data_IF_854952475900
#
_entry.id   IF_854952475900
#
_cell.length_a   1.000
_cell.length_b   1.000
_cell.length_c   1.000
_cell.angle_alpha   90.00
_cell.angle_beta   90.00
_cell.angle_gamma   90.00
#
_symmetry.space_group_name_H-M   'P 1'
#
loop_
_entity.id
_entity.type
_entity.pdbx_description
1 polymer ?
#
# COMPACT_ATOMS: atom_id res chain seq x y z
N UNK A 1 -42.98 59.35 7.75
CA UNK A 1 -44.28 58.82 7.52
C UNK A 1 -43.82 57.40 6.78
N UNK A 2 -43.50 56.54 7.12
CA UNK A 2 -44.72 55.24 6.64
C UNK A 2 -44.64 55.07 5.40
N UNK A 3 -44.37 53.36 5.46
CA UNK A 3 -44.17 52.24 5.65
C UNK A 3 -43.65 51.45 4.93
N UNK A 4 -42.86 50.12 5.15
CA UNK A 4 -43.15 48.86 4.53
C UNK A 4 -44.46 48.14 4.46
N UNK A 5 -44.70 47.02 3.61
CA UNK A 5 -44.69 45.80 4.01
C UNK A 5 -44.21 44.62 2.62
N UNK A 6 -44.13 43.67 3.02
CA UNK A 6 -43.09 42.55 2.52
C UNK A 6 -44.00 41.95 1.18
N UNK A 7 -43.67 40.85 0.62
CA UNK A 7 -43.93 39.78 -0.13
C UNK A 7 -42.78 39.43 -0.83
N UNK A 8 -41.99 38.30 -0.80
CA UNK A 8 -42.25 36.74 -0.55
C UNK A 8 -41.85 35.95 -2.09
N UNK A 9 -40.82 35.58 -2.67
CA UNK A 9 -40.81 34.76 -3.86
C UNK A 9 -39.57 33.74 -3.35
N UNK A 10 -39.66 32.88 -2.76
CA UNK A 10 -38.17 31.79 -2.63
C UNK A 10 -38.02 30.93 -3.89
N UNK A 11 -36.97 30.88 -4.35
CA UNK A 11 -36.68 29.70 -4.84
C UNK A 11 -34.86 29.67 -4.62
N UNK A 12 -34.29 28.69 -3.90
CA UNK A 12 -33.57 27.49 -4.19
C UNK A 12 -31.82 27.55 -5.09
N UNK A 13 -31.09 28.60 -4.14
CA UNK A 13 -29.76 28.18 -4.27
C UNK A 13 -29.57 26.91 -3.25
N UNK A 14 -29.08 26.10 -3.89
CA UNK A 14 -28.48 24.35 -3.32
C UNK A 14 -27.28 24.41 -2.72
N UNK A 15 -26.97 25.37 -1.84
CA UNK A 15 -25.86 25.29 -1.20
C UNK A 15 -25.51 23.57 -0.58
N UNK A 16 -24.31 23.06 -1.55
CA UNK A 16 -23.97 21.94 -1.29
C UNK A 16 -23.17 22.00 -0.50
N UNK A 17 -23.49 21.88 1.10
CA UNK A 17 -22.78 21.85 2.55
C UNK A 17 -22.65 20.09 2.39
N UNK A 18 -21.22 19.60 1.55
CA UNK A 18 -20.55 18.63 2.01
C UNK A 18 -20.31 18.77 3.66
N UNK A 19 -21.11 18.56 4.89
CA UNK A 19 -20.56 18.49 6.05
C UNK A 19 -19.80 17.01 5.86
N UNK A 20 -18.87 17.21 5.96
CA UNK A 20 -18.05 15.95 6.32
C UNK A 20 -17.70 15.83 7.78
N UNK A 21 -19.12 14.49 8.27
CA UNK A 21 -19.19 13.91 9.11
C UNK A 21 -17.78 13.54 9.54
N UNK A 22 -17.22 13.79 10.32
CA UNK A 22 -15.55 13.22 11.02
C UNK A 22 -16.20 12.13 11.39
N UNK A 23 -15.81 10.65 11.40
CA UNK A 23 -16.12 9.81 12.24
C UNK A 23 -15.53 10.02 13.39
N UNK A 24 -16.70 9.81 14.64
CA UNK A 24 -15.95 10.07 16.35
C UNK A 24 -15.18 8.59 16.43
N UNK A 25 -13.97 8.91 16.89
CA UNK A 25 -13.10 7.91 17.28
C UNK A 25 -13.24 6.92 18.21
N UNK A 26 -14.06 7.34 19.39
CA UNK A 26 -14.52 7.07 20.52
C UNK A 26 -15.90 6.72 20.98
N UNK A 27 -16.03 5.55 21.11
CA UNK A 27 -17.43 4.70 21.79
C UNK A 27 -16.49 3.85 22.62
N UNK A 28 -16.46 3.67 23.48
CA UNK A 28 -15.98 2.52 24.42
C UNK A 28 -17.14 1.93 24.90
N UNK A 29 -16.61 0.64 24.65
CA UNK A 29 -17.18 -0.50 25.56
C UNK A 29 -18.55 -1.26 24.61
N UNK A 30 -18.26 -2.66 24.57
CA UNK A 30 -19.34 -3.19 24.14
C UNK A 30 -19.70 -3.84 22.70
N UNK A 31 -19.27 -4.80 22.15
CA UNK A 31 -19.82 -6.12 21.25
C UNK A 31 -20.48 -6.12 20.63
N UNK A 32 -20.49 -4.86 19.57
CA UNK A 32 -20.57 -5.53 18.13
C UNK A 32 -19.40 -4.89 17.39
N UNK A 33 -18.64 -5.81 16.41
CA UNK A 33 -17.58 -4.99 15.78
C UNK A 33 -18.19 -4.69 14.81
N UNK A 34 -17.74 -3.25 14.46
CA UNK A 34 -17.91 -2.05 13.57
C UNK A 34 -17.48 -2.90 12.22
N UNK A 35 -18.64 -2.88 11.59
CA UNK A 35 -18.37 -3.10 10.12
C UNK A 35 -18.14 -2.04 9.27
N UNK A 36 -17.39 -2.01 8.80
CA UNK A 36 -17.11 -0.24 7.78
C UNK A 36 -16.75 -0.99 6.41
N UNK A 37 -17.85 -0.33 5.59
CA UNK A 37 -18.20 -0.65 4.30
C UNK A 37 -16.91 0.06 3.11
N UNK A 38 -16.05 -0.44 2.36
CA UNK A 38 -14.74 0.32 1.82
C UNK A 38 -15.27 -0.20 0.28
N UNK A 39 -15.00 0.62 -0.54
CA UNK A 39 -15.12 0.30 -2.48
C UNK A 39 -14.33 0.02 -2.99
N UNK A 40 -12.98 0.84 -1.88
CA UNK A 40 -11.64 0.81 -3.05
C UNK A 40 -10.64 0.47 -2.32
N UNK A 41 -9.51 -0.39 -2.86
CA UNK A 41 -8.49 -0.51 -1.93
C UNK A 41 -7.72 0.64 -1.93
N UNK A 42 -7.48 1.75 -2.14
CA UNK A 42 -7.11 3.31 -1.96
C UNK A 42 -7.71 3.22 -0.66
N UNK A 43 -8.63 3.64 -0.86
CA UNK A 43 -9.48 3.92 1.14
C UNK A 43 -9.13 3.05 1.84
N UNK A 44 -9.41 2.04 1.50
CA UNK A 44 -9.23 1.13 2.71
C UNK A 44 -7.53 1.01 3.01
N UNK A 45 -6.58 1.47 2.32
CA UNK A 45 -5.10 1.67 2.73
C UNK A 45 -5.37 2.83 3.35
N UNK A 46 -5.91 4.41 2.74
CA UNK A 46 -5.96 5.44 3.78
C UNK A 46 -6.37 5.42 5.25
N UNK A 47 -7.65 4.17 5.30
CA UNK A 47 -8.67 4.04 6.42
C UNK A 47 -7.64 3.54 7.69
N UNK A 48 -7.14 2.60 6.70
CA UNK A 48 -6.00 1.98 7.77
C UNK A 48 -5.18 2.60 8.29
N UNK A 49 -4.04 3.57 7.64
CA UNK A 49 -3.43 4.23 7.60
C UNK A 49 -3.77 5.33 8.63
N UNK A 50 -4.63 6.12 8.20
CA UNK A 50 -5.50 6.98 9.21
C UNK A 50 -5.69 6.48 10.71
N UNK A 51 -6.85 4.90 11.11
CA UNK A 51 -6.75 4.47 12.09
C UNK A 51 -5.43 4.18 12.89
N UNK A 52 -3.99 3.86 12.17
CA UNK A 52 -2.92 3.44 13.01
C UNK A 52 -2.70 4.68 13.59
N UNK A 53 -2.70 6.14 12.82
CA UNK A 53 -2.38 7.26 13.01
C UNK A 53 -2.86 7.69 13.90
N UNK A 54 -4.13 7.94 14.52
CA UNK A 54 -5.11 8.44 15.47
C UNK A 54 -4.34 7.34 16.34
N UNK A 55 -4.40 6.13 16.85
CA UNK A 55 -4.04 5.21 17.75
C UNK A 55 -2.64 6.04 18.11
N UNK A 56 -1.49 6.17 17.35
CA UNK A 56 -0.51 6.12 17.70
C UNK A 56 -0.02 7.35 18.12
N UNK A 57 -0.59 8.76 17.04
CA UNK A 57 -0.30 9.86 17.30
C UNK A 57 -1.26 10.40 18.11
N UNK A 58 -2.25 10.10 18.30
CA UNK A 58 -3.69 10.78 19.08
C UNK A 58 -4.13 11.95 18.18
N UNK A 59 -5.46 12.93 19.06
CA UNK A 59 -6.04 13.23 18.42
C UNK A 59 -5.83 14.87 18.35
N UNK A 60 -3.75 14.64 18.47
CA UNK A 60 -3.25 16.30 18.70
C UNK A 60 -3.36 17.14 17.93
N UNK A 61 -4.44 18.35 17.52
CA UNK A 61 -3.94 19.28 16.45
C UNK A 61 -2.32 19.68 16.34
N UNK A 62 -1.72 19.41 15.26
CA UNK A 62 -0.57 19.64 15.10
C UNK A 62 0.35 18.45 14.70
N UNK A 63 -0.01 18.08 13.57
CA UNK A 63 1.21 17.07 12.84
C UNK A 63 1.56 15.85 13.29
N UNK A 64 1.60 14.61 12.30
CA UNK A 64 2.02 13.62 13.13
C UNK A 64 3.87 13.26 12.63
N UNK A 65 4.82 13.01 13.56
CA UNK A 65 6.16 12.64 13.21
C UNK A 65 6.24 11.71 12.22
N UNK A 66 5.25 10.70 11.86
CA UNK A 66 5.23 10.12 10.98
C UNK A 66 3.99 9.87 10.10
N UNK A 67 4.43 8.79 9.01
CA UNK A 67 2.68 8.65 8.29
C UNK A 67 3.38 7.43 8.24
N UNK A 68 1.97 6.40 8.93
CA UNK A 68 1.91 5.26 8.20
C UNK A 68 1.12 5.19 6.76
N UNK A 69 2.11 4.43 6.11
CA UNK A 69 1.73 3.68 4.70
C UNK A 69 1.30 2.54 5.03
N UNK A 70 0.65 1.86 3.52
CA UNK A 70 0.25 0.46 3.86
C UNK A 70 1.44 -0.17 2.48
N UNK A 71 1.67 -1.31 2.73
CA UNK A 71 2.98 -2.01 2.65
C UNK A 71 2.78 -3.25 1.89
N UNK A 72 2.97 -3.69 0.49
CA UNK A 72 2.77 -4.94 0.19
C UNK A 72 4.79 -5.83 -0.02
N UNK A 73 5.51 -4.88 0.35
CA UNK A 73 6.85 -5.23 0.50
C UNK A 73 7.56 -4.83 2.18
N UNK A 74 7.51 -5.60 3.10
CA UNK A 74 8.21 -5.21 4.47
C UNK A 74 9.64 -4.82 4.01
N UNK A 75 10.11 -3.43 4.30
CA UNK A 75 11.72 -3.24 3.75
C UNK A 75 11.78 -3.20 5.24
N UNK A 76 12.93 -3.75 5.62
CA UNK A 76 13.37 -4.09 6.94
C UNK A 76 13.20 -2.48 7.84
N UNK A 77 13.50 -2.45 8.87
CA UNK A 77 13.62 -0.98 9.58
C UNK A 77 14.83 -0.45 9.71
N UNK A 78 14.85 0.62 9.61
CA UNK A 78 16.27 1.32 9.00
C UNK A 78 16.23 1.76 7.50
N UNK A 79 15.47 0.95 6.88
CA UNK A 79 15.61 1.30 5.11
C UNK A 79 15.29 2.80 4.58
N UNK A 80 16.29 3.34 4.39
CA UNK A 80 15.71 4.59 3.11
C UNK A 80 15.05 4.56 1.97
N UNK A 81 14.04 4.81 1.60
CA UNK A 81 13.42 4.79 0.93
C UNK A 81 13.14 5.79 -0.33
N UNK A 82 13.56 6.05 -1.18
CA UNK A 82 13.67 7.68 -1.83
C UNK A 82 12.29 8.10 -2.15
N UNK A 83 12.07 9.02 -2.12
CA UNK A 83 10.43 9.58 -2.16
C UNK A 83 10.42 9.47 -3.62
N UNK A 84 8.51 8.89 -3.76
CA UNK A 84 8.11 8.31 -5.10
C UNK A 84 8.80 7.55 -5.58
N UNK A 85 9.35 6.31 -4.89
CA UNK A 85 10.38 4.91 -5.83
C UNK A 85 9.70 4.36 -5.18
N UNK A 86 10.25 2.69 -5.60
CA UNK A 86 10.13 1.43 -4.65
C UNK A 86 11.69 1.33 -4.46
N UNK A 87 12.61 2.18 -4.34
CA UNK A 87 13.75 1.94 -5.07
C UNK A 87 14.34 2.26 -3.60
N UNK A 88 14.81 1.35 -2.16
CA UNK A 88 15.66 1.64 -1.31
C UNK A 88 16.86 2.82 -1.95
N UNK A 89 17.40 3.86 -0.78
CA UNK A 89 18.70 4.43 -1.26
C UNK A 89 19.80 3.86 -0.50
N UNK A 90 19.21 3.18 0.62
CA UNK A 90 20.26 2.21 1.18
C UNK A 90 19.48 1.03 2.13
N UNK A 91 19.25 -0.67 2.61
CA UNK A 91 18.84 -0.86 3.24
C UNK A 91 19.76 -0.90 4.56
N UNK A 92 21.21 -0.78 4.16
CA UNK A 92 21.44 -1.01 5.84
C UNK A 92 22.54 0.32 6.35
N UNK A 93 22.46 1.42 5.40
CA UNK A 93 22.69 2.81 6.45
C UNK A 93 22.26 2.90 7.36
N UNK A 94 20.92 2.99 7.81
CA UNK A 94 20.49 2.77 9.41
C UNK A 94 20.26 1.49 9.76
N UNK A 95 20.87 0.66 9.86
CA UNK A 95 20.71 -0.42 10.78
C UNK A 95 20.25 0.22 12.48
N UNK A 96 19.78 -0.63 12.59
CA UNK A 96 18.92 -0.69 13.98
C UNK A 96 18.66 -1.56 14.31
N UNK A 97 18.52 -2.26 15.82
CA UNK A 97 18.04 -3.59 15.79
C UNK A 97 16.36 -3.56 16.51
N UNK A 98 15.59 -4.17 15.75
CA UNK A 98 14.13 -4.48 15.72
C UNK A 98 13.97 -3.95 16.94
N UNK A 99 12.85 -3.05 17.16
CA UNK A 99 12.21 -2.43 18.07
C UNK A 99 11.05 -3.43 18.84
N UNK A 100 10.86 -3.84 20.03
CA UNK A 100 10.16 -4.52 20.93
C UNK A 100 8.98 -4.54 20.16
N UNK A 101 8.05 -5.55 20.06
CA UNK A 101 6.86 -5.83 19.48
C UNK A 101 5.44 -5.72 20.30
N UNK A 102 4.62 -4.88 20.62
CA UNK A 102 3.84 -4.26 21.31
C UNK A 102 2.43 -5.00 20.66
N UNK A 103 1.52 -5.85 21.63
CA UNK A 103 -0.22 -6.01 21.13
C UNK A 103 -0.55 -5.14 21.24
N UNK A 104 -1.62 -4.63 19.77
CA UNK A 104 -2.17 -3.88 19.65
C UNK A 104 -3.73 -3.90 19.41
N UNK A 105 -4.21 -4.87 20.20
CA UNK A 105 -5.79 -5.34 20.15
C UNK A 105 -6.98 -4.54 19.46
N UNK A 106 -7.53 -4.65 18.26
CA UNK A 106 -8.75 -3.85 18.31
C UNK A 106 -8.32 -2.41 17.12
N UNK A 107 -7.42 -2.55 16.90
CA UNK A 107 -7.06 -1.38 16.32
C UNK A 107 -7.57 -0.87 14.86
N UNK A 108 -8.08 -2.14 14.44
CA UNK A 108 -8.71 -2.13 12.99
C UNK A 108 -10.38 -3.20 13.58
N UNK A 109 -11.39 -2.00 12.92
CA UNK A 109 -12.60 -2.89 13.35
C UNK A 109 -12.54 -3.87 11.42
N UNK A 110 -13.49 -4.55 11.65
CA UNK A 110 -14.13 -5.41 10.43
C UNK A 110 -14.57 -4.55 9.54
N UNK A 111 -13.96 -5.12 7.97
CA UNK A 111 -14.16 -4.35 6.91
C UNK A 111 -14.89 -4.83 5.80
N UNK A 112 -15.88 -4.18 5.17
CA UNK A 112 -17.16 -5.27 4.24
C UNK A 112 -16.14 -4.18 2.90
N UNK A 113 -15.60 -5.26 2.02
CA UNK A 113 -14.95 -4.93 0.84
C UNK A 113 -15.57 -5.26 -0.09
N UNK A 114 -15.89 -4.80 -1.30
CA UNK A 114 -15.67 -5.11 -2.86
C UNK A 114 -14.71 -6.33 -2.96
N UNK A 115 -15.39 -7.14 -3.51
CA UNK A 115 -14.15 -8.57 -3.94
C UNK A 115 -13.00 -8.00 -4.50
N UNK A 116 -12.86 -7.12 -5.80
CA UNK A 116 -11.73 -6.21 -6.20
C UNK A 116 -11.20 -5.66 -5.22
N UNK A 117 -11.69 -5.28 -4.18
CA UNK A 117 -10.43 -4.08 -3.07
C UNK A 117 -9.86 -5.54 -2.71
N UNK A 118 -10.41 -6.20 -2.22
CA UNK A 118 -9.50 -7.62 -1.10
C UNK A 118 -8.71 -8.14 -2.10
N UNK A 119 -8.94 -8.08 -3.53
CA UNK A 119 -7.54 -8.93 -4.22
C UNK A 119 -6.41 -7.81 -4.10
N UNK A 120 -6.97 -6.67 -4.69
CA UNK A 120 -5.61 -5.38 -4.56
C UNK A 120 -5.00 -5.31 -3.22
N UNK A 121 -5.80 -5.63 -1.95
CA UNK A 121 -4.94 -5.89 -0.46
C UNK A 121 -4.46 -6.49 -0.59
N UNK A 122 -4.28 -8.34 -1.27
CA UNK A 122 -3.26 -9.06 -1.16
C UNK A 122 -4.16 -10.03 -0.87
N UNK A 123 -5.54 -10.60 -0.87
CA UNK A 123 -5.65 -11.65 -1.75
C UNK A 123 -5.46 -12.41 -2.79
N UNK A 124 -4.54 -13.25 -2.76
CA UNK A 124 -3.67 -13.69 -3.76
C UNK A 124 -4.57 -14.20 -5.09
N UNK A 125 -4.11 -13.53 -6.33
CA UNK A 125 -5.37 -14.00 -7.56
C UNK A 125 -5.00 -15.53 -8.24
N UNK A 126 -3.78 -16.05 -7.87
CA UNK A 126 -4.26 -17.47 -7.80
C UNK A 126 -4.65 -18.48 -6.71
N UNK A 127 -5.03 -17.58 -5.74
CA UNK A 127 -5.49 -18.59 -4.54
C UNK A 127 -7.00 -18.36 -5.06
N UNK A 128 -7.53 -17.60 -5.55
CA UNK A 128 -8.92 -17.23 -5.73
C UNK A 128 -9.27 -18.07 -7.22
N UNK A 129 -7.90 -18.18 -8.26
CA UNK A 129 -7.91 -18.87 -9.23
C UNK A 129 -8.45 -20.18 -9.17
N UNK A 130 -7.57 -20.73 -8.20
CA UNK A 130 -7.85 -22.55 -7.35
C UNK A 130 -9.09 -22.24 -7.22
N UNK A 131 -9.60 -21.62 -6.01
CA UNK A 131 -11.02 -21.77 -5.52
C UNK A 131 -12.31 -21.95 -7.04
N UNK A 132 -11.89 -20.65 -7.73
CA UNK A 132 -12.99 -21.05 -8.91
C UNK A 132 -12.69 -21.83 -9.28
N UNK A 133 -11.54 -22.64 -9.98
CA UNK A 133 -11.37 -23.95 -10.85
C UNK A 133 -12.04 -25.13 -9.85
N UNK A 134 -12.19 -25.15 -8.80
CA UNK A 134 -12.92 -25.75 -7.80
C UNK A 134 -14.68 -25.46 -7.89
N UNK A 135 -15.06 -24.73 -9.12
CA UNK A 135 -16.34 -24.31 -9.01
C UNK A 135 -17.38 -23.72 -7.95
N UNK A 136 -16.29 -22.45 -7.45
CA UNK A 136 -16.87 -21.24 -7.02
C UNK A 136 -16.51 -20.12 -7.78
N UNK A 137 -17.31 -20.10 -8.56
CA UNK A 137 -17.23 -18.74 -8.98
C UNK A 137 -17.75 -17.42 -8.22
N UNK A 138 -16.87 -16.07 -8.32
CA UNK A 138 -16.87 -15.27 -7.19
C UNK A 138 -16.93 -14.08 -8.53
N UNK A 139 -18.30 -12.96 -7.86
CA UNK A 139 -18.52 -11.62 -9.33
C UNK A 139 -17.54 -10.85 -8.24
N UNK A 140 -16.73 -9.63 -9.26
CA UNK A 140 -16.28 -9.06 -8.57
C UNK A 140 -17.17 -8.15 -7.95
N UNK A 141 -18.35 -8.18 -7.91
CA UNK A 141 -19.50 -7.15 -7.18
C UNK A 141 -19.68 -8.09 -6.28
N UNK A 142 -19.18 -8.78 -5.58
CA UNK A 142 -19.86 -9.90 -3.99
C UNK A 142 -18.62 -9.31 -3.51
N UNK A 143 -19.30 -9.48 -1.89
CA UNK A 143 -18.89 -8.49 -0.73
C UNK A 143 -17.68 -9.82 -0.24
N UNK A 144 -16.17 -9.58 0.61
CA UNK A 144 -16.05 -10.05 1.04
C UNK A 144 -15.84 -8.63 2.76
N UNK A 145 -15.71 -9.74 4.02
CA UNK A 145 -15.46 -8.98 4.75
C UNK A 145 -13.94 -9.86 5.19
N UNK A 146 -13.06 -8.79 5.52
CA UNK A 146 -12.25 -8.45 5.77
C UNK A 146 -11.45 -8.64 7.70
N UNK A 147 -10.79 -9.02 8.35
CA UNK A 147 -10.94 -8.74 9.15
C UNK A 147 -9.21 -9.28 10.02
N UNK A 148 -8.55 -8.52 11.17
CA UNK A 148 -7.59 -8.79 11.49
C UNK A 148 -7.60 -9.73 12.92
N UNK A 149 -6.32 -10.16 13.21
CA UNK A 149 -6.32 -10.95 14.93
C UNK A 149 -4.52 -11.10 14.60
N UNK A 150 -4.86 -11.16 16.04
CA UNK A 150 -3.07 -11.01 16.51
C UNK A 150 -2.31 -9.92 16.53
N UNK A 151 -2.90 -8.89 16.18
CA UNK A 151 -2.12 -7.37 15.57
C UNK A 151 -0.94 -6.79 16.52
N UNK A 152 0.27 -6.53 16.29
CA UNK A 152 1.01 -6.19 17.39
C UNK A 152 1.54 -5.08 16.12
N UNK A 153 2.18 -4.12 16.90
CA UNK A 153 3.12 -2.84 16.41
C UNK A 153 4.65 -3.30 17.05
N UNK A 154 5.30 -2.57 15.84
CA UNK A 154 6.75 -2.18 16.41
C UNK A 154 7.23 -1.36 15.73
N UNK A 155 7.65 -0.36 16.14
CA UNK A 155 8.76 1.12 15.43
C UNK A 155 9.65 1.21 16.62
N UNK A 156 10.53 2.21 15.92
CA UNK A 156 11.30 2.74 16.75
C UNK A 156 11.17 3.89 17.74
N UNK A 157 11.46 4.21 18.84
CA UNK A 157 11.00 5.36 20.07
C UNK A 157 11.53 6.61 19.52
N UNK A 158 11.42 7.56 19.67
CA UNK A 158 12.38 8.80 19.98
C UNK A 158 13.77 8.79 20.40
N UNK A 159 13.94 7.90 21.23
CA UNK A 159 15.48 7.69 21.45
C UNK A 159 16.22 6.75 20.52
N UNK A 160 15.47 5.89 19.93
CA UNK A 160 16.04 4.66 18.91
C UNK A 160 16.17 5.97 17.37
N UNK A 161 15.43 6.45 17.16
CA UNK A 161 15.53 7.73 16.05
C UNK A 161 16.75 8.54 16.40
N UNK A 162 16.55 9.20 17.34
CA UNK A 162 17.68 9.81 17.53
C UNK A 162 18.75 9.39 17.68
N UNK A 163 19.31 8.19 17.95
CA UNK A 163 20.60 7.63 18.05
C UNK A 163 20.76 6.68 16.74
N UNK A 164 20.03 6.62 16.28
CA UNK A 164 20.11 6.38 14.70
C UNK A 164 20.34 7.27 13.84
N UNK A 165 19.89 8.48 13.99
CA UNK A 165 20.03 10.17 12.86
C UNK A 165 21.36 10.61 14.00
N UNK A 166 21.73 9.86 15.00
CA UNK A 166 23.50 10.13 15.22
C UNK A 166 24.24 9.42 14.71
N UNK A 167 24.29 8.15 14.09
CA UNK A 167 25.16 7.57 13.37
C UNK A 167 25.80 7.85 12.24
N UNK A 168 27.03 8.48 11.60
CA UNK A 168 27.29 9.10 10.48
C UNK A 168 27.10 8.75 9.64
N UNK A 169 26.90 7.03 9.20
CA UNK A 169 26.94 6.54 7.95
C UNK A 169 25.34 6.51 7.76
N UNK A 170 24.42 6.64 8.65
CA UNK A 170 22.69 7.14 8.43
C UNK A 170 22.78 8.22 7.95
N UNK A 171 23.23 9.06 8.44
CA UNK A 171 23.86 11.09 8.31
C UNK A 171 24.18 11.15 6.82
N UNK A 172 25.16 10.43 6.15
CA UNK A 172 26.19 10.53 5.06
C UNK A 172 25.11 9.94 3.76
N UNK A 173 24.65 9.00 4.06
CA UNK A 173 23.31 8.21 3.29
C UNK A 173 22.18 9.41 2.95
N UNK A 174 21.96 9.74 3.75
CA UNK A 174 20.31 10.63 4.12
C UNK A 174 21.24 12.39 2.92
N UNK A 175 22.19 12.46 3.84
CA UNK A 175 22.68 14.15 3.16
C UNK A 175 22.64 13.91 1.75
N UNK A 176 22.74 13.02 0.74
CA UNK A 176 22.64 12.54 -0.53
C UNK A 176 20.87 13.13 -1.07
N UNK A 177 19.89 12.73 -0.67
CA UNK A 177 19.30 12.84 -0.76
C UNK A 177 17.25 13.01 0.10
N UNK A 178 16.35 13.13 0.14
CA UNK A 178 15.07 13.13 0.39
C UNK A 178 14.44 11.87 0.59
N UNK A 179 14.73 11.34 1.34
CA UNK A 179 14.51 9.75 1.85
C UNK A 179 13.49 9.67 3.06
N UNK A 180 12.37 8.76 2.74
CA UNK A 180 11.34 7.98 4.15
C UNK A 180 12.39 7.07 4.55
N UNK A 181 12.45 7.37 5.81
CA UNK A 181 12.98 6.16 7.09
C UNK A 181 11.57 5.38 7.64
N UNK A 182 11.94 4.25 7.21
CA UNK A 182 10.87 2.97 7.74
C UNK A 182 11.28 3.03 9.44
N UNK A 183 10.57 3.34 9.58
CA UNK A 183 10.64 3.35 11.47
C UNK A 183 9.82 1.89 12.05
N UNK A 184 9.65 1.39 11.45
CA UNK A 184 8.58 0.23 12.17
C UNK A 184 7.52 -0.27 11.05
N UNK A 185 6.85 -1.12 12.00
CA UNK A 185 5.37 -2.14 11.28
C UNK A 185 4.63 -2.54 11.47
N UNK A 186 3.23 -2.75 10.86
CA UNK A 186 2.24 -3.07 12.13
C UNK A 186 2.18 -4.11 11.23
N UNK A 187 1.84 -5.45 12.40
CA UNK A 187 1.27 -6.63 11.61
C UNK A 187 0.53 -7.44 12.45
N UNK A 188 -0.28 -8.66 11.89
CA UNK A 188 -1.42 -9.50 12.06
C UNK A 188 -2.07 -10.23 10.96
N UNK A 189 -2.52 -11.19 11.68
CA UNK A 189 -3.17 -12.29 10.85
C UNK A 189 -4.30 -11.76 9.80
N UNK A 190 -4.42 -11.34 8.93
CA UNK A 190 -5.90 -11.12 7.82
C UNK A 190 -6.28 -12.08 7.70
N UNK A 191 -8.06 -11.90 7.61
CA UNK A 191 -8.98 -13.13 7.25
C UNK A 191 -10.06 -12.21 6.11
N UNK A 192 -9.86 -12.93 5.20
CA UNK A 192 -10.84 -13.11 4.24
C UNK A 192 -12.03 -14.01 4.03
N UNK A 193 -13.43 -13.12 4.83
CA UNK A 193 -14.41 -13.99 4.60
C UNK A 193 -15.19 -13.80 3.17
N UNK A 194 -15.07 -14.26 1.91
CA UNK A 194 -16.49 -14.62 1.03
C UNK A 194 -17.34 -15.31 1.70
N UNK A 195 -18.86 -14.30 1.84
CA UNK A 195 -19.84 -15.28 2.20
C UNK A 195 -20.98 -15.21 0.47
N UNK A 196 -20.31 -16.30 0.08
CA UNK A 196 -21.74 -15.95 -1.52
C UNK A 196 -22.99 -17.11 -0.47
N UNK A 197 -23.95 -17.06 -1.13
CA UNK A 197 -25.34 -17.43 -0.88
C UNK A 197 -25.26 -18.77 -1.71
N UNK A 198 -24.77 -19.84 -1.73
CA UNK A 198 -24.89 -20.85 -3.19
C UNK A 198 -25.85 -22.02 -2.31
N UNK A 199 -27.26 -22.80 -3.05
CA UNK A 199 -27.69 -23.82 -2.81
C UNK A 199 -27.14 -24.74 -2.95
N UNK A 200 -25.81 -25.48 -3.54
CA UNK A 200 -25.02 -26.26 -3.74
C UNK A 200 -24.29 -26.56 -2.98
N UNK A 201 -24.12 -27.27 -2.19
CA UNK A 201 -22.71 -28.27 -2.01
C UNK A 201 -21.18 -28.08 -2.08
N UNK A 202 -20.50 -27.12 -2.25
CA UNK A 202 -19.32 -27.28 -2.80
C UNK A 202 -18.28 -27.98 -1.83
N UNK A 203 -17.88 -28.91 -2.53
CA UNK A 203 -16.25 -30.10 -2.17
C UNK A 203 -15.57 -29.25 -2.26
N UNK A 204 -14.77 -28.97 -2.17
CA UNK A 204 -13.75 -28.78 -2.14
C UNK A 204 -12.40 -29.34 -1.35
N UNK A 205 -11.68 -30.37 -2.12
CA UNK A 205 -10.65 -31.50 -1.63
C UNK A 205 -9.39 -30.80 -0.82
N UNK A 206 -9.26 -29.31 -0.62
CA UNK A 206 -7.95 -28.83 -0.58
C UNK A 206 -8.50 -27.86 0.75
N UNK A 207 -7.60 -27.64 1.66
CA UNK A 207 -7.33 -26.99 2.88
C UNK A 207 -6.53 -25.69 3.26
N UNK A 208 -5.94 -25.84 1.77
CA UNK A 208 -4.81 -24.82 1.91
C UNK A 208 -4.50 -24.24 0.82
N UNK A 209 -4.05 -22.92 0.35
CA UNK A 209 -4.03 -22.08 -1.20
C UNK A 209 -2.76 -21.23 -0.77
N UNK A 210 -1.57 -21.28 -1.44
CA UNK A 210 -0.39 -20.01 -1.26
C UNK A 210 -0.29 -20.15 0.40
N UNK A 211 -0.18 -18.96 1.02
CA UNK A 211 -0.25 -18.41 2.34
C UNK A 211 -1.47 -18.43 3.15
N UNK A 212 -2.73 -18.82 2.70
CA UNK A 212 -4.01 -18.71 3.21
C UNK A 212 -4.37 -20.43 3.66
N UNK A 213 -5.05 -20.59 5.29
CA UNK A 213 -5.58 -21.43 5.33
C UNK A 213 -7.19 -21.73 4.51
N UNK A 214 -8.21 -22.51 4.16
CA UNK A 214 -9.16 -22.76 4.27
C UNK A 214 -10.12 -23.21 4.97
N UNK A 215 -11.06 -22.33 4.95
CA UNK A 215 -12.18 -22.83 5.87
C UNK A 215 -13.53 -22.87 5.21
N UNK A 216 -14.77 -23.73 5.01
CA UNK A 216 -16.01 -23.85 4.39
C UNK A 216 -17.25 -24.36 5.48
N UNK A 217 -17.86 -22.97 5.96
CA UNK A 217 -18.80 -23.18 6.36
C UNK A 217 -19.80 -23.94 6.35
N UNK A 218 -20.49 -24.51 7.58
CA UNK A 218 -21.64 -25.55 7.50
C UNK A 218 -22.95 -24.93 6.61
N UNK A 219 -23.45 -24.97 6.06
CA UNK A 219 -25.22 -24.54 5.82
C UNK A 219 -24.64 -23.59 4.35
N UNK A 220 -24.39 -22.38 4.66
CA UNK A 220 -23.84 -21.12 3.40
C UNK A 220 -22.35 -21.55 2.99
N UNK A 221 -22.05 -21.24 1.92
CA UNK A 221 -20.99 -21.54 1.55
C UNK A 221 -19.97 -20.41 1.43
N UNK A 222 -19.71 -19.98 2.96
CA UNK A 222 -18.97 -18.84 3.43
C UNK A 222 -17.56 -19.50 3.02
N UNK A 223 -16.68 -19.37 2.11
CA UNK A 223 -14.88 -19.15 2.10
C UNK A 223 -13.86 -18.57 2.70
N UNK A 224 -13.48 -18.91 3.76
CA UNK A 224 -12.51 -17.27 4.57
C UNK A 224 -11.06 -18.22 4.07
N UNK A 225 -10.09 -16.96 3.91
CA UNK A 225 -8.77 -16.85 3.65
C UNK A 225 -7.98 -16.53 5.06
N UNK A 226 -7.40 -17.15 5.18
CA UNK A 226 -6.28 -16.75 6.60
C UNK A 226 -5.06 -16.83 6.40
N UNK A 227 -4.32 -15.56 6.71
CA UNK A 227 -3.04 -15.85 6.82
C UNK A 227 -2.51 -16.82 7.56
N UNK A 228 -1.37 -17.92 7.51
CA UNK A 228 -0.69 -18.90 8.48
C UNK A 228 -0.35 -18.22 9.50
N UNK A 229 0.20 -16.93 9.10
CA UNK A 229 1.43 -16.70 9.82
C UNK A 229 0.52 -14.93 9.99
N UNK A 230 0.94 -14.07 11.02
CA UNK A 230 1.50 -12.48 11.17
C UNK A 230 2.19 -12.02 10.01
N UNK A 231 1.52 -11.30 9.15
CA UNK A 231 2.53 -10.75 8.06
C UNK A 231 2.46 -8.90 8.10
N UNK A 232 3.22 -8.15 8.10
CA UNK A 232 3.55 -6.92 7.64
C UNK A 232 2.76 -6.38 6.44
N UNK A 233 1.52 -5.60 7.44
CA UNK A 233 0.46 -4.93 6.18
C UNK A 233 0.73 -3.33 6.16
N UNK A 234 1.08 -2.83 7.36
CA UNK A 234 1.55 -1.65 7.31
C UNK A 234 2.98 -1.08 7.55
N UNK A 235 3.72 -0.27 6.91
CA UNK A 235 4.79 0.62 7.39
C UNK A 235 4.62 1.39 7.96
N UNK A 236 5.10 1.83 9.08
CA UNK A 236 5.80 3.29 9.28
C UNK A 236 6.86 3.85 9.13
N UNK A 237 6.21 4.99 8.26
CA UNK A 237 7.68 5.97 7.67
C UNK A 237 7.82 7.31 8.45
N UNK A 238 9.43 7.80 8.16
CA UNK A 238 9.13 8.98 8.94
C UNK A 238 10.19 10.15 7.67
N UNK A 239 9.25 11.15 7.15
CA UNK A 239 10.02 12.28 6.41
C UNK A 239 10.96 12.93 6.55
N UNK A 240 12.39 12.22 6.19
CA UNK A 240 13.77 12.98 7.35
C UNK A 240 13.95 13.91 6.11
N UNK A 241 14.35 15.47 6.15
CA UNK A 241 15.00 16.91 5.79
C UNK A 241 16.03 17.07 6.62
N UNK A 242 16.75 17.63 5.50
CA UNK A 242 18.01 18.18 5.81
C UNK A 242 17.94 19.59 5.46
N UNK A 243 18.01 20.44 7.14
CA UNK A 243 17.96 21.77 7.41
C UNK A 243 19.32 22.41 6.76
N UNK A 244 19.08 23.49 6.58
CA UNK A 244 20.50 24.31 5.75
C UNK A 244 21.64 24.38 6.60
N UNK A 245 21.83 23.76 7.75
CA UNK A 245 22.44 23.46 8.61
C UNK A 245 23.38 22.40 8.42
N UNK A 246 23.09 21.56 7.70
CA UNK A 246 23.22 19.84 7.60
C UNK A 246 22.95 18.79 8.83
N UNK A 247 21.70 19.38 9.76
CA UNK A 247 20.96 19.05 10.64
C UNK A 247 19.65 18.35 9.99
N UNK A 248 19.89 16.67 10.33
CA UNK A 248 18.62 16.33 9.96
C UNK A 248 17.58 16.43 11.01
N UNK A 249 16.30 16.68 10.38
CA UNK A 249 15.28 16.74 11.00
C UNK A 249 14.25 15.89 10.71
N UNK A 250 13.32 15.47 11.70
CA UNK A 250 11.95 14.39 11.08
C UNK A 250 10.98 15.38 10.48
N UNK A 251 10.90 15.36 9.72
CA UNK A 251 10.06 16.74 8.82
C UNK A 251 8.37 16.07 9.23
N UNK A 252 7.70 16.54 9.36
CA UNK A 252 6.29 16.74 9.03
C UNK A 252 6.09 16.19 7.35
N UNK A 253 5.59 14.82 7.38
CA UNK A 253 5.19 14.20 6.18
C UNK A 253 4.35 15.10 5.66
N UNK A 254 4.74 15.57 4.17
CA UNK A 254 3.46 16.09 3.02
C UNK A 254 3.00 14.69 2.62
N UNK A 255 1.46 14.88 1.98
CA UNK A 255 0.74 13.84 1.46
C UNK A 255 1.42 13.34 -0.01
N UNK A 256 2.22 12.90 0.18
CA UNK A 256 2.69 12.29 -1.13
C UNK A 256 3.28 13.32 -1.73
N UNK A 257 4.16 12.81 -3.20
CA UNK A 257 4.18 14.07 -3.89
C UNK A 257 2.83 14.26 -4.53
N UNK A 258 3.24 16.22 -4.87
CA UNK A 258 1.98 17.07 -5.01
C UNK A 258 1.25 16.16 -6.31
N UNK A 259 -0.37 16.18 -6.45
CA UNK A 259 -1.13 15.83 -7.60
C UNK A 259 -0.80 16.62 -8.61
N UNK A 260 0.47 17.80 -8.45
CA UNK A 260 0.56 18.47 -9.34
C UNK A 260 1.70 18.27 -10.88
N UNK A 261 2.88 17.11 -9.88
CA UNK A 261 3.79 16.39 -10.78
C UNK A 261 2.71 15.41 -11.65
N UNK A 262 3.35 15.08 -12.91
CA UNK A 262 3.29 13.95 -13.90
C UNK A 262 3.83 13.38 -13.16
N UNK A 263 3.20 11.69 -13.15
CA UNK A 263 4.35 10.54 -12.78
C UNK A 263 4.80 10.37 -14.02
N UNK A 264 6.04 9.51 -14.05
CA UNK A 264 6.65 9.18 -15.00
C UNK A 264 7.31 7.83 -15.13
N UNK A 265 7.55 6.83 -16.46
CA UNK A 265 7.48 5.56 -16.11
C UNK A 265 9.54 5.50 -15.68
N UNK A 266 9.80 4.98 -14.89
CA UNK A 266 11.42 4.38 -14.67
C UNK A 266 11.22 2.95 -14.98
N UNK A 267 12.71 2.87 -15.62
CA UNK A 267 13.15 1.48 -16.04
C UNK A 267 14.47 1.27 -14.84
N UNK A 268 14.18 -0.22 -14.53
CA UNK A 268 15.42 -0.79 -13.44
C UNK A 268 16.13 -2.06 -14.43
N UNK A 269 17.01 -1.70 -14.26
CA UNK A 269 17.82 -3.11 -14.86
C UNK A 269 18.60 -3.84 -13.48
N UNK A 270 19.01 -5.01 -14.10
CA UNK A 270 20.24 -5.37 -13.11
C UNK A 270 21.64 -4.64 -14.13
N UNK A 271 22.45 -4.50 -12.76
CA UNK A 271 23.86 -4.07 -13.63
C UNK A 271 24.46 -4.92 -14.13
N UNK A 272 24.41 -6.03 -14.05
CA UNK A 272 25.40 -7.49 -14.69
C UNK A 272 24.44 -7.36 -16.13
N UNK A 273 23.00 -7.21 -16.40
CA UNK A 273 22.49 -7.42 -17.79
C UNK A 273 23.52 -6.17 -19.09
N UNK A 274 24.08 -6.74 -19.86
CA UNK A 274 24.55 -6.39 -21.04
C UNK A 274 23.83 -6.56 -22.11
N UNK A 275 22.61 -7.08 -21.92
CA UNK A 275 21.90 -7.60 -23.40
C UNK A 275 21.36 -6.37 -24.12
N UNK A 276 21.30 -5.41 -23.57
CA UNK A 276 20.56 -4.09 -24.64
C UNK A 276 18.93 -3.79 -24.34
N UNK A 277 18.46 -4.77 -23.82
CA UNK A 277 16.93 -4.91 -23.17
C UNK A 277 16.50 -4.05 -22.47
N UNK A 278 17.08 -3.61 -21.49
CA UNK A 278 16.53 -1.97 -21.38
C UNK A 278 15.99 -1.18 -22.39
N UNK A 279 16.88 -0.91 -23.25
CA UNK A 279 16.91 0.22 -24.21
C UNK A 279 15.94 -0.22 -25.46
N UNK A 280 16.04 -0.90 -25.74
CA UNK A 280 14.54 -1.97 -26.65
C UNK A 280 13.31 -1.52 -25.64
N UNK A 281 13.06 -2.19 -24.60
CA UNK A 281 11.87 -1.96 -23.72
C UNK A 281 11.95 -0.73 -23.04
N UNK A 282 13.20 0.73 -23.21
CA UNK A 282 12.25 1.97 -23.18
C UNK A 282 12.03 2.68 -24.36
N UNK A 283 12.41 2.51 -25.38
CA UNK A 283 11.90 2.68 -26.79
C UNK A 283 10.33 2.26 -26.92
N UNK A 284 10.02 1.16 -26.63
CA UNK A 284 8.76 0.67 -26.73
C UNK A 284 7.66 1.12 -25.85
N UNK A 285 7.90 1.56 -24.92
CA UNK A 285 7.12 1.88 -23.58
C UNK A 285 7.14 3.65 -24.16
N UNK A 286 8.07 4.18 -25.23
CA UNK A 286 7.73 5.80 -25.42
C UNK A 286 6.60 6.11 -26.14
N UNK A 287 5.46 4.71 -26.72
CA UNK A 287 4.06 4.71 -27.41
C UNK A 287 3.17 4.93 -26.05
N UNK A 288 3.40 4.54 -24.84
CA UNK A 288 2.08 5.33 -23.58
C UNK A 288 2.72 6.51 -23.45
N UNK A 289 1.40 7.16 -23.00
CA UNK A 289 1.19 8.43 -22.76
C UNK A 289 2.04 9.30 -21.77
N UNK A 290 2.31 8.35 -21.02
CA UNK A 290 2.93 8.70 -19.39
C UNK A 290 4.42 9.00 -20.17
N UNK A 291 5.55 10.03 -19.49
CA UNK A 291 6.67 10.34 -19.99
C UNK A 291 7.87 9.23 -19.55
N UNK A 292 8.39 8.38 -20.32
CA UNK A 292 9.50 7.34 -19.77
C UNK A 292 10.64 7.96 -19.37
N UNK A 293 11.29 8.27 -18.30
CA UNK A 293 12.53 8.56 -17.77
C UNK A 293 13.15 8.23 -19.07
N UNK A 294 14.45 9.52 -18.85
CA UNK A 294 15.12 9.38 -19.76
C UNK A 294 16.41 8.31 -19.64
N UNK A 295 16.63 7.96 -18.28
CA UNK A 295 17.84 7.07 -18.08
C UNK A 295 17.45 5.49 -17.22
N UNK A 296 18.41 4.63 -17.15
CA UNK A 296 17.71 3.37 -16.96
C UNK A 296 18.81 3.05 -15.68
N UNK A 297 17.85 2.95 -14.31
CA UNK A 297 18.71 2.82 -13.57
C UNK A 297 19.12 1.27 -13.37
N UNK A 298 20.85 1.19 -13.24
CA UNK A 298 21.23 -0.11 -13.14
C UNK A 298 20.89 0.12 -11.55
N UNK A 299 20.68 -1.57 -10.87
CA UNK A 299 20.37 -1.64 -10.04
C UNK A 299 21.22 -3.02 -9.61
N UNK A 300 21.80 -3.58 -8.18
CA UNK A 300 22.41 -4.99 -7.80
C UNK A 300 21.55 -6.06 -8.36
N UNK A 301 22.45 -7.22 -8.58
CA UNK A 301 21.72 -8.17 -8.92
C UNK A 301 21.10 -9.03 -7.44
N UNK A 302 21.46 -8.97 -6.89
CA UNK A 302 20.71 -9.02 -5.54
C UNK A 302 19.01 -8.83 -5.39
N UNK A 303 18.89 -7.45 -5.43
CA UNK A 303 17.83 -6.42 -5.08
C UNK A 303 17.20 -6.65 -6.38
N UNK A 304 17.46 -7.64 -7.40
CA UNK A 304 16.47 -7.91 -8.58
C UNK A 304 15.61 -8.51 -8.81
N UNK A 305 14.07 -8.73 -8.83
CA UNK A 305 13.25 -9.76 -9.02
C UNK A 305 14.00 -10.68 -9.93
N UNK A 306 13.35 -11.81 -9.76
CA UNK A 306 13.45 -13.41 -10.83
C UNK A 306 12.39 -12.83 -11.99
N UNK A 307 11.64 -12.37 -11.73
CA UNK A 307 10.76 -11.93 -13.18
C UNK A 307 11.08 -10.75 -13.16
N UNK A 308 10.37 -10.14 -14.42
CA UNK A 308 10.08 -8.99 -15.30
C UNK A 308 8.65 -8.03 -14.31
N UNK A 309 8.69 -6.86 -14.27
CA UNK A 309 7.64 -6.58 -13.05
C UNK A 309 7.14 -5.46 -13.98
N UNK A 310 5.93 -5.35 -14.22
CA UNK A 310 5.53 -3.80 -14.03
C UNK A 310 4.70 -2.79 -12.67
N UNK A 311 5.72 -2.06 -12.17
CA UNK A 311 5.02 -1.85 -10.86
C UNK A 311 4.39 -0.73 -10.98
N UNK A 312 2.90 -0.64 -10.24
CA UNK A 312 1.95 0.64 -10.25
C UNK A 312 1.60 1.10 -8.85
N UNK A 313 1.02 2.41 -8.27
CA UNK A 313 1.70 2.75 -7.36
C UNK A 313 -0.11 3.48 -6.79
N UNK A 314 -0.63 3.90 -7.60
CA UNK A 314 -2.23 4.14 -7.32
C UNK A 314 -3.13 3.08 -8.27
N UNK A 315 -4.38 2.96 -7.83
CA UNK A 315 -5.38 2.14 -8.58
C UNK A 315 -5.76 2.68 -9.47
N UNK A 316 -5.72 3.82 -9.72
CA UNK A 316 -6.38 4.44 -10.64
C UNK A 316 -5.12 4.27 -12.38
N UNK A 317 -3.78 3.73 -11.87
CA UNK A 317 -3.09 3.90 -12.76
C UNK A 317 -2.47 2.50 -13.27
N UNK A 318 -3.72 1.42 -12.53
CA UNK A 318 -3.82 -0.13 -13.35
C UNK A 318 -3.88 0.05 -15.09
N UNK A 319 -4.87 0.89 -15.37
CA UNK A 319 -4.80 0.66 -16.64
C UNK A 319 -3.74 0.87 -17.86
N UNK A 320 -3.00 2.30 -16.93
CA UNK A 320 -1.43 1.96 -17.71
C UNK A 320 -0.95 1.18 -17.33
N UNK A 321 -0.76 0.37 -15.92
CA UNK A 321 0.18 -0.33 -15.66
C UNK A 321 0.26 -1.78 -16.45
N UNK A 322 -1.41 -2.24 -17.68
CA UNK A 322 -1.76 -2.92 -18.16
C UNK A 322 -1.41 -3.01 -19.44
N UNK A 323 -1.16 -1.90 -20.12
CA UNK A 323 -0.54 -1.57 -21.29
C UNK A 323 1.14 -1.60 -21.19
N UNK A 324 1.51 -1.47 -19.88
CA UNK A 324 3.32 -1.23 -19.82
C UNK A 324 3.35 -2.77 -19.61
N UNK A 325 2.46 -3.70 -19.39
CA UNK A 325 3.03 -5.02 -19.01
C UNK A 325 2.61 -5.66 -20.37
N UNK A 326 1.53 -5.43 -21.15
CA UNK A 326 2.20 -5.90 -22.42
C UNK A 326 3.10 -5.91 -23.08
N UNK A 327 3.28 -4.76 -23.54
CA UNK A 327 4.48 -3.95 -23.69
C UNK A 327 5.63 -4.67 -23.33
N UNK A 328 5.90 -5.09 -21.86
CA UNK A 328 6.78 -5.98 -21.32
C UNK A 328 6.66 -7.48 -21.82
N UNK A 329 6.03 -8.18 -22.03
CA UNK A 329 5.48 -9.66 -22.32
C UNK A 329 6.11 -9.72 -23.81
N UNK A 330 6.19 -9.05 -24.56
CA UNK A 330 7.14 -8.77 -25.95
C UNK A 330 8.53 -9.19 -26.03
N UNK A 331 8.89 -8.92 -24.90
CA UNK A 331 10.38 -9.65 -24.06
C UNK A 331 11.10 -9.88 -23.57
N UNK A 332 9.54 -10.30 -21.87
CA UNK A 332 9.93 -11.14 -21.02
C UNK A 332 8.56 -12.05 -21.26
N UNK A 333 7.79 -12.61 -21.60
CA UNK A 333 6.46 -13.45 -21.86
C UNK A 333 5.87 -13.43 -20.39
N UNK A 334 6.73 -13.77 -19.63
CA UNK A 334 5.98 -14.35 -17.93
C UNK A 334 6.29 -12.99 -17.22
N UNK A 335 6.42 -11.58 -17.85
CA UNK A 335 6.33 -10.65 -17.06
C UNK A 335 5.03 -10.46 -16.18
N UNK A 336 5.24 -9.87 -14.87
CA UNK A 336 3.59 -9.67 -13.84
C UNK A 336 3.90 -8.51 -13.74
N UNK A 337 2.03 -8.22 -13.13
CA UNK A 337 1.87 -6.85 -12.58
C UNK A 337 2.39 -6.64 -11.11
N UNK A 338 2.66 -5.68 -10.53
CA UNK A 338 2.40 -5.82 -9.17
C UNK A 338 1.84 -4.19 -8.58
N UNK A 339 1.42 -4.30 -7.69
CA UNK A 339 1.05 -3.18 -7.05
C UNK A 339 1.95 -2.83 -5.54
N UNK A 340 2.42 -1.62 -5.81
CA UNK A 340 3.31 -1.29 -4.67
C UNK A 340 2.42 0.51 -4.35
N UNK A 341 1.90 -0.14 -2.77
CA UNK A 341 1.33 1.03 -2.29
C UNK A 341 2.23 2.20 -2.07
N UNK A 342 3.07 2.48 -2.00
CA UNK A 342 3.64 3.82 -1.61
C UNK A 342 2.98 4.88 -2.46
N UNK A 343 3.21 6.09 -1.38
CA UNK A 343 2.65 7.46 -2.09
C UNK A 343 3.33 7.72 -3.44
N UNK A 344 3.10 8.14 -4.60
CA UNK A 344 3.47 8.78 -5.71
C UNK A 344 2.83 9.40 -6.69
N UNK A 345 3.11 10.04 -7.55
CA UNK A 345 2.65 10.63 -8.27
C UNK A 345 1.69 10.03 -9.61
N UNK A 346 0.34 10.67 -9.56
CA UNK A 346 -0.90 9.83 -10.32
C UNK A 346 0.10 9.53 -11.84
N UNK A 347 -0.04 8.32 -12.71
CA UNK A 347 0.68 7.94 -13.76
C UNK A 347 1.77 7.49 -13.68
N UNK A 348 2.61 7.29 -12.39
CA UNK A 348 3.77 6.69 -12.09
C UNK A 348 4.05 5.26 -12.24
N UNK A 349 5.05 4.64 -13.17
CA UNK A 349 5.34 2.97 -12.86
C UNK A 349 6.39 3.04 -13.16
N UNK A 350 6.87 1.59 -12.18
CA UNK A 350 8.44 1.54 -12.85
C UNK A 350 8.41 -0.18 -13.22
N UNK A 351 9.29 -0.47 -14.34
CA UNK A 351 9.47 -1.15 -14.75
C UNK A 351 10.76 -1.95 -14.66
N UNK A 352 10.73 -3.25 -13.75
CA UNK A 352 11.55 -3.80 -13.46
C UNK A 352 11.96 -5.45 -14.00
N UNK A 353 13.38 -4.91 -14.88
CA UNK A 353 13.77 -5.92 -15.57
C UNK A 353 14.46 -6.89 -14.56
N UNK A 354 13.96 -8.22 -15.22
CA UNK A 354 14.20 -9.85 -14.64
C UNK A 354 16.65 -9.85 -14.24
N UNK A 355 16.49 -10.26 -13.11
CA UNK A 355 18.26 -10.97 -12.52
C UNK A 355 18.48 -11.43 -13.75
N UNK A 356 19.75 -11.12 -13.88
CA UNK A 356 20.55 -11.95 -15.37
C UNK A 356 21.06 -13.54 -15.02
N UNK A 357 20.87 -14.32 -14.65
CA UNK A 357 21.70 -15.91 -14.84
C UNK A 357 20.65 -16.65 -14.24
N UNK A 358 19.32 -16.25 -14.37
CA UNK A 358 18.32 -17.16 -14.03
C UNK A 358 17.27 -17.90 -15.51
#
# INVERSE_FOLDING_TARGET
>A
MERLPAIAACLMAATLSTSCTTPNPGAKGGGKNYLETVSTADELMARLAMRAATKFNGDRPGSPDFQVIVTGNAYPIGTLIRRGTSIPVDYNACQIAEPPKVSSPNIFPDYLLMQKTGFNFGLDSNAVAKVASAGVDFSNTDNSTLTFSGTQTGFLSDNDLKRLMSSKECRDAISSTDAWLVRGYIEGKRTFELKKESNKEVKIGFNKIGSFDLNFGSGNASLSFTDEEPTQFLQVVSQLTIDQSGTIQSAIPSPGPSASQAGKIYIQRDKADTSGNGTAVRAALGALPSQVAQGIEAIDSQKMPTLAQVRYFNVADEGLAQQALTILKLTYSNAIMKRVPLPSPSGQLEIWLPRVGQ
#
